data_IF_723587132307
#
_entry.id   IF_723587132307
#
_cell.length_a   1.000
_cell.length_b   1.000
_cell.length_c   1.000
_cell.angle_alpha   90.00
_cell.angle_beta   90.00
_cell.angle_gamma   90.00
#
_symmetry.space_group_name_H-M   'P 1'
#
loop_
_entity.id
_entity.type
_entity.pdbx_description
1 polymer ?
#
# COMPACT_ATOMS: atom_id res chain seq x y z
N UNK A 1 12.46 -40.15 35.48
CA UNK A 1 13.42 -38.66 34.89
C UNK A 1 12.25 -37.97 34.27
N UNK A 2 12.44 -37.05 35.68
CA UNK A 2 11.68 -35.69 34.73
C UNK A 2 12.05 -34.96 33.88
N UNK A 3 11.83 -34.80 32.45
CA UNK A 3 12.36 -34.28 31.50
C UNK A 3 12.27 -32.82 31.73
N UNK A 4 13.52 -32.03 31.19
CA UNK A 4 14.01 -31.02 31.73
C UNK A 4 13.67 -30.22 30.42
N UNK A 5 12.65 -29.23 31.19
CA UNK A 5 12.03 -27.80 30.35
C UNK A 5 12.88 -27.62 29.21
N UNK A 6 12.85 -27.75 27.90
CA UNK A 6 13.72 -26.64 27.16
C UNK A 6 13.51 -25.20 26.94
N UNK A 7 14.51 -25.10 26.74
CA UNK A 7 14.62 -23.36 26.98
C UNK A 7 13.81 -22.39 26.29
N UNK A 8 12.78 -21.55 26.54
CA UNK A 8 12.19 -20.62 25.55
C UNK A 8 12.74 -20.34 24.48
N UNK A 9 12.20 -20.11 23.24
CA UNK A 9 12.83 -19.02 22.28
C UNK A 9 13.05 -17.58 23.13
N UNK A 10 14.10 -17.26 22.20
CA UNK A 10 14.38 -15.79 22.21
C UNK A 10 13.26 -15.27 21.43
N UNK A 11 13.65 -13.70 21.12
CA UNK A 11 12.05 -13.06 19.93
C UNK A 11 12.89 -13.17 19.02
N UNK A 12 14.34 -13.22 18.62
CA UNK A 12 15.21 -13.24 17.87
C UNK A 12 14.53 -14.32 16.98
N UNK A 13 14.79 -15.39 17.57
CA UNK A 13 14.53 -16.53 16.64
C UNK A 13 13.14 -16.64 16.57
N UNK A 14 11.96 -16.71 17.30
CA UNK A 14 10.90 -16.18 17.02
C UNK A 14 10.84 -15.85 15.84
N UNK A 15 11.09 -14.20 15.56
CA UNK A 15 11.16 -13.66 14.39
C UNK A 15 11.56 -14.40 13.57
N UNK A 16 12.88 -15.11 13.33
CA UNK A 16 13.68 -15.18 12.47
C UNK A 16 12.78 -16.84 11.86
N UNK A 17 11.85 -17.66 12.59
CA UNK A 17 11.42 -18.84 12.04
C UNK A 17 10.05 -18.44 11.02
N UNK A 18 9.16 -17.29 12.00
CA UNK A 18 7.96 -17.25 11.40
C UNK A 18 8.51 -16.15 9.48
N UNK A 19 9.40 -15.69 9.45
CA UNK A 19 10.07 -15.28 8.34
C UNK A 19 10.29 -16.35 7.46
N UNK A 20 11.08 -17.78 8.07
CA UNK A 20 11.46 -18.55 7.04
C UNK A 20 10.09 -19.34 6.99
N UNK A 21 9.12 -18.97 7.72
CA UNK A 21 7.72 -20.05 7.49
C UNK A 21 7.06 -18.90 6.36
N UNK A 22 7.07 -17.37 6.29
CA UNK A 22 6.13 -16.89 5.43
C UNK A 22 6.82 -16.55 3.96
N UNK A 23 8.14 -17.80 3.57
CA UNK A 23 8.45 -17.88 2.37
C UNK A 23 7.78 -18.32 1.47
N UNK A 24 6.38 -19.85 1.93
CA UNK A 24 5.90 -20.61 1.42
C UNK A 24 4.94 -19.88 0.91
N UNK A 25 4.87 -18.47 0.80
CA UNK A 25 4.22 -17.44 0.41
C UNK A 25 4.23 -16.19 -0.62
N UNK A 26 5.66 -16.24 -0.60
CA UNK A 26 5.87 -15.51 -1.28
C UNK A 26 5.80 -15.45 -2.98
N UNK A 27 5.35 -14.40 -3.30
CA UNK A 27 4.91 -14.67 -5.04
C UNK A 27 6.89 -14.47 -6.04
N UNK A 28 6.54 -15.64 -6.44
CA UNK A 28 8.06 -16.34 -6.88
C UNK A 28 8.12 -14.60 -8.03
N UNK A 29 9.59 -14.54 -8.19
CA UNK A 29 10.32 -13.65 -8.76
C UNK A 29 9.58 -13.35 -10.23
N UNK A 30 10.19 -14.41 -10.67
CA UNK A 30 9.66 -14.75 -12.37
C UNK A 30 8.27 -14.29 -12.79
N UNK A 31 6.82 -14.12 -11.51
CA UNK A 31 5.75 -13.73 -12.27
C UNK A 31 5.32 -12.18 -11.88
N UNK A 32 6.73 -11.51 -11.33
CA UNK A 32 6.24 -10.25 -11.09
C UNK A 32 6.17 -9.43 -12.52
N UNK A 33 6.67 -9.70 -13.89
CA UNK A 33 6.33 -9.20 -14.50
C UNK A 33 5.18 -9.72 -15.60
N UNK A 34 4.66 -10.39 -15.32
CA UNK A 34 3.47 -10.51 -15.76
C UNK A 34 2.65 -9.79 -15.01
N UNK A 35 2.71 -9.69 -13.39
CA UNK A 35 1.45 -9.07 -13.02
C UNK A 35 1.61 -7.62 -13.22
N UNK A 36 2.77 -7.14 -13.21
CA UNK A 36 2.93 -5.44 -13.91
C UNK A 36 2.22 -5.33 -14.87
N UNK A 37 2.48 -6.53 -15.91
CA UNK A 37 2.20 -5.93 -17.12
C UNK A 37 0.94 -6.28 -17.25
N UNK A 38 -0.33 -7.16 -16.15
CA UNK A 38 -1.34 -7.08 -15.96
C UNK A 38 -2.35 -6.14 -15.77
N UNK A 39 -1.40 -5.37 -15.04
CA UNK A 39 -2.18 -4.19 -13.91
C UNK A 39 -1.90 -2.48 -15.16
N UNK A 40 -0.84 -3.29 -15.58
CA UNK A 40 -0.56 -1.94 -16.85
C UNK A 40 -1.74 -1.72 -17.81
N UNK A 41 -2.24 -3.18 -18.58
CA UNK A 41 -3.31 -3.42 -19.38
C UNK A 41 -4.87 -2.85 -18.39
N UNK A 42 -5.00 -3.29 -17.41
CA UNK A 42 -6.20 -2.63 -16.50
C UNK A 42 -6.01 -1.61 -16.30
N UNK A 43 -4.87 -0.76 -16.12
CA UNK A 43 -4.67 0.93 -15.94
C UNK A 43 -5.13 1.50 -17.20
N UNK A 44 -5.09 1.03 -18.65
CA UNK A 44 -5.63 1.47 -19.69
C UNK A 44 -6.58 1.48 -19.96
N UNK A 45 -7.53 0.89 -18.87
CA UNK A 45 -9.14 1.06 -19.45
C UNK A 45 -9.40 2.00 -18.71
N UNK A 46 -8.73 2.88 -18.54
CA UNK A 46 -9.10 4.06 -17.30
C UNK A 46 -10.31 4.20 -16.48
N UNK A 47 -10.79 2.55 -15.98
CA UNK A 47 -11.99 2.35 -15.05
C UNK A 47 -11.35 3.41 -13.72
N UNK A 48 -9.92 3.08 -13.65
CA UNK A 48 -9.06 4.10 -11.99
C UNK A 48 -9.97 5.80 -12.17
N UNK A 49 -9.65 6.17 -13.41
CA UNK A 49 -10.31 8.07 -13.73
C UNK A 49 -11.62 8.46 -12.98
N UNK A 50 -12.36 7.44 -12.61
CA UNK A 50 -13.72 7.17 -12.72
C UNK A 50 -14.10 7.81 -11.00
N UNK A 51 -15.02 8.74 -10.49
CA UNK A 51 -14.90 8.62 -8.99
C UNK A 51 -15.36 7.53 -8.19
N UNK A 52 -16.51 6.89 -8.72
CA UNK A 52 -17.69 5.66 -8.79
C UNK A 52 -16.44 5.17 -8.13
N UNK A 53 -15.19 4.84 -8.62
CA UNK A 53 -14.23 3.58 -8.84
C UNK A 53 -13.21 3.83 -7.59
N UNK A 54 -13.02 5.28 -7.57
CA UNK A 54 -12.08 5.48 -6.58
C UNK A 54 -12.67 5.77 -5.78
N UNK A 55 -14.14 6.27 -4.84
CA UNK A 55 -14.80 6.17 -4.36
C UNK A 55 -14.64 4.74 -3.45
N UNK A 56 -15.36 3.63 -4.23
CA UNK A 56 -15.93 2.25 -3.73
C UNK A 56 -14.30 1.95 -3.09
N UNK A 57 -12.93 2.29 -3.91
CA UNK A 57 -11.68 1.31 -3.28
C UNK A 57 -11.95 1.90 -1.72
N UNK A 58 -11.20 3.57 -1.81
CA UNK A 58 -11.30 4.01 -0.57
C UNK A 58 -12.38 3.34 1.20
N UNK A 59 -14.12 3.11 0.49
CA UNK A 59 -14.48 2.65 1.36
C UNK A 59 -14.20 1.08 1.73
N UNK A 60 -13.88 0.39 0.57
CA UNK A 60 -13.57 -0.83 0.85
C UNK A 60 -12.17 -1.55 1.66
N UNK A 61 -11.28 -0.20 1.85
CA UNK A 61 -10.12 0.26 2.24
C UNK A 61 -10.53 0.05 3.79
N UNK A 62 -11.58 1.22 4.27
CA UNK A 62 -12.07 1.49 5.69
C UNK A 62 -12.57 -0.08 6.22
N UNK A 63 -13.11 -0.40 4.83
CA UNK A 63 -13.94 -1.86 5.45
C UNK A 63 -13.03 -2.83 6.14
N UNK A 64 -12.43 -2.85 5.32
CA UNK A 64 -11.19 -3.78 5.69
C UNK A 64 -10.18 -3.66 7.22
N UNK A 65 -10.19 -1.97 7.44
CA UNK A 65 -9.53 -1.53 8.41
C UNK A 65 -10.62 -2.02 9.60
N UNK A 66 -11.85 -1.44 9.35
CA UNK A 66 -13.01 -1.43 10.38
C UNK A 66 -13.01 -2.92 10.75
N UNK A 67 -13.39 -4.13 9.88
CA UNK A 67 -14.00 -5.36 10.13
C UNK A 67 -13.06 -6.22 10.46
N UNK A 68 -11.28 -6.14 9.58
CA UNK A 68 -10.39 -6.77 10.48
C UNK A 68 -9.52 -6.21 11.67
N UNK A 69 -9.89 -5.41 12.26
CA UNK A 69 -9.30 -4.84 13.38
C UNK A 69 -8.35 -5.40 14.26
N UNK A 70 -9.75 -6.35 14.92
CA UNK A 70 -8.46 -7.44 15.40
C UNK A 70 -7.88 -8.34 15.38
N UNK A 71 -8.02 -8.57 13.79
CA UNK A 71 -6.83 -9.39 13.06
C UNK A 71 -5.75 -8.71 12.91
N UNK A 72 -5.62 -7.35 12.78
CA UNK A 72 -4.52 -6.60 12.19
C UNK A 72 -4.03 -5.91 13.73
N UNK A 73 -4.85 -6.50 14.76
CA UNK A 73 -4.03 -6.19 16.10
C UNK A 73 -3.34 -7.36 16.57
N UNK A 74 -3.33 -8.39 15.99
CA UNK A 74 -2.93 -9.97 16.42
C UNK A 74 -1.78 -9.73 15.72
N UNK A 75 -1.62 -9.44 14.45
CA UNK A 75 -0.12 -9.56 13.14
C UNK A 75 0.46 -8.78 13.95
N UNK A 76 0.13 -7.32 14.54
CA UNK A 76 1.10 -6.92 15.17
C UNK A 76 1.66 -6.61 15.87
N UNK A 77 1.09 -7.25 17.11
CA UNK A 77 1.41 -7.91 17.98
C UNK A 77 2.74 -9.15 17.99
N UNK A 78 2.40 -9.43 17.00
CA UNK A 78 3.28 -11.12 16.51
C UNK A 78 4.57 -10.25 16.20
N UNK A 79 4.10 -9.51 15.09
CA UNK A 79 5.87 -9.19 14.24
C UNK A 79 6.43 -8.17 15.19
N UNK A 80 5.60 -7.00 16.20
CA UNK A 80 6.22 -6.02 16.42
C UNK A 80 5.60 -5.88 17.97
N UNK A 81 4.95 -6.54 18.92
CA UNK A 81 4.83 -6.96 20.13
C UNK A 81 4.07 -5.39 20.57
N UNK A 82 3.38 -4.49 19.38
CA UNK A 82 2.39 -3.21 19.70
C UNK A 82 1.28 -3.73 20.25
N UNK A 83 0.85 -3.40 21.41
CA UNK A 83 -0.38 -3.55 21.77
C UNK A 83 -1.61 -3.11 21.15
N UNK A 84 -2.60 -2.90 21.59
CA UNK A 84 -4.07 -2.61 20.73
C UNK A 84 -4.32 -0.89 20.62
N UNK A 85 -3.96 -1.05 22.23
CA UNK A 85 -3.94 0.87 22.16
C UNK A 85 -2.81 1.88 21.44
N UNK A 86 -1.69 1.11 21.94
CA UNK A 86 -0.16 1.70 21.18
C UNK A 86 -0.70 1.97 19.47
N UNK A 87 -1.04 0.40 18.75
CA UNK A 87 -1.64 0.07 17.28
C UNK A 87 -2.58 0.64 17.26
N UNK A 88 -3.77 1.22 17.81
CA UNK A 88 -4.75 2.33 17.03
C UNK A 88 -4.20 3.51 17.42
N UNK A 89 -3.59 4.53 18.08
CA UNK A 89 -2.75 5.62 18.44
C UNK A 89 -1.80 5.80 16.75
N UNK A 90 -0.51 4.67 16.98
CA UNK A 90 0.14 4.79 15.05
C UNK A 90 -0.14 4.30 14.36
N UNK A 91 -1.41 3.69 14.30
CA UNK A 91 -1.77 2.95 12.70
C UNK A 91 -2.88 3.07 12.85
N UNK A 92 -3.90 2.43 12.93
CA UNK A 92 -5.17 2.29 12.52
C UNK A 92 -5.94 3.56 12.70
N UNK A 93 -6.02 4.41 13.82
CA UNK A 93 -6.75 5.87 13.65
C UNK A 93 -5.89 6.56 13.03
N UNK A 94 -5.03 6.43 12.82
CA UNK A 94 -4.37 7.68 11.61
C UNK A 94 -4.93 7.29 10.56
N UNK A 95 -4.96 5.67 10.03
CA UNK A 95 -4.67 5.72 8.30
C UNK A 95 -6.51 5.85 8.39
N UNK A 96 -7.66 5.36 9.45
CA UNK A 96 -8.96 5.63 9.02
C UNK A 96 -9.24 7.12 9.08
N UNK A 97 -8.56 8.07 9.81
CA UNK A 97 -8.24 9.92 9.60
C UNK A 97 -8.33 9.54 8.25
N UNK A 98 -7.20 9.37 7.51
CA UNK A 98 -6.97 9.69 6.06
C UNK A 98 -7.72 9.65 5.12
N UNK A 99 -8.18 8.00 5.52
CA UNK A 99 -9.42 7.53 4.28
C UNK A 99 -10.26 8.48 4.72
N UNK A 100 -11.18 8.79 6.08
CA UNK A 100 -12.18 9.76 5.55
C UNK A 100 -12.09 10.80 4.96
N UNK A 101 -10.70 11.59 5.20
CA UNK A 101 -10.65 13.05 5.21
C UNK A 101 -10.66 12.79 3.15
N UNK A 102 -9.17 11.51 2.94
CA UNK A 102 -9.52 11.76 1.33
C UNK A 102 -10.98 11.11 0.96
N UNK A 103 -11.69 10.32 1.29
CA UNK A 103 -13.29 10.28 1.10
C UNK A 103 -13.68 11.44 0.60
N UNK A 104 -14.12 12.65 2.02
CA UNK A 104 -14.47 13.85 2.33
C UNK A 104 -14.31 14.58 0.79
N UNK A 105 -13.27 14.52 0.76
CA UNK A 105 -12.74 15.56 -0.62
C UNK A 105 -12.34 15.08 -1.59
N UNK A 106 -12.70 14.23 -2.28
CA UNK A 106 -12.58 13.30 -3.45
C UNK A 106 -12.74 13.83 -4.56
N UNK A 107 -13.84 14.43 -4.37
CA UNK A 107 -14.88 15.11 -5.66
C UNK A 107 -14.15 16.70 -5.97
N UNK A 108 -13.79 17.06 -4.62
CA UNK A 108 -12.79 18.31 -4.84
C UNK A 108 -11.45 18.22 -5.90
N UNK A 109 -11.11 17.17 -4.91
CA UNK A 109 -9.75 16.81 -5.69
C UNK A 109 -9.61 16.44 -7.11
N UNK A 110 -10.27 16.24 -7.55
CA UNK A 110 -10.89 15.76 -9.13
C UNK A 110 -10.90 16.97 -10.01
N UNK A 111 -11.87 17.48 -9.67
CA UNK A 111 -12.33 18.99 -10.86
C UNK A 111 -11.09 19.86 -10.95
N UNK A 112 -10.87 20.12 -12.31
CA UNK A 112 -10.13 21.04 -12.98
C UNK A 112 -10.31 22.31 -11.93
N UNK A 113 -9.09 23.12 -12.37
CA UNK A 113 -8.75 24.31 -11.65
C UNK A 113 -8.53 25.34 -12.39
N UNK A 114 -9.51 26.52 -12.36
CA UNK A 114 -9.26 27.33 -13.75
C UNK A 114 -7.43 28.09 -13.12
N UNK A 115 -6.34 28.60 -13.71
CA UNK A 115 -4.83 29.17 -13.08
C UNK A 115 -5.58 30.46 -14.20
N UNK A 116 -4.60 31.67 -13.69
CA UNK A 116 -4.88 32.63 -14.18
C UNK A 116 -4.24 32.55 -15.34
N UNK A 117 -4.18 33.19 -16.34
CA UNK A 117 -3.69 33.29 -17.97
C UNK A 117 -2.15 33.94 -17.62
N UNK A 118 -1.12 33.75 -18.33
CA UNK A 118 -0.10 34.82 -18.57
C UNK A 118 -0.44 35.82 -19.19
N UNK A 119 -0.30 37.32 -18.78
CA UNK A 119 -0.67 38.35 -20.38
C UNK A 119 -0.69 38.23 -21.97
N UNK A 120 0.64 37.37 -21.90
CA UNK A 120 0.96 37.39 -23.38
C UNK A 120 -0.30 36.38 -24.13
N UNK A 121 -0.95 35.47 -23.04
CA UNK A 121 -2.12 34.43 -23.95
C UNK A 121 -3.52 35.32 -24.12
N UNK A 122 -3.36 37.02 -24.18
CA UNK A 122 -4.85 37.62 -24.28
C UNK A 122 -5.84 37.25 -23.31
N UNK A 123 -5.86 37.56 -21.74
CA UNK A 123 -6.60 37.08 -20.99
C UNK A 123 -8.37 36.68 -21.32
N UNK A 124 -8.29 38.21 -22.21
CA UNK A 124 -10.23 38.19 -22.56
C UNK A 124 -10.74 37.11 -22.94
N UNK A 125 -9.64 36.41 -24.21
CA UNK A 125 -10.04 35.42 -25.31
C UNK A 125 -9.32 33.93 -24.95
N UNK A 126 -8.68 33.44 -23.89
CA UNK A 126 -8.52 32.29 -23.56
C UNK A 126 -8.74 32.33 -21.76
N UNK A 127 -8.87 30.77 -21.78
CA UNK A 127 -9.06 30.15 -20.81
C UNK A 127 -8.35 29.05 -20.23
N UNK A 128 -7.25 28.91 -19.26
CA UNK A 128 -6.76 28.16 -18.88
C UNK A 128 -6.83 27.50 -17.64
N UNK A 129 -7.18 25.79 -17.66
CA UNK A 129 -7.40 24.87 -16.53
C UNK A 129 -6.57 23.91 -16.45
N UNK A 130 -5.92 23.77 -15.09
CA UNK A 130 -5.27 22.66 -14.90
C UNK A 130 -6.06 21.47 -14.54
N UNK A 131 -6.22 20.20 -15.22
CA UNK A 131 -6.67 18.97 -14.80
C UNK A 131 -5.91 17.66 -14.02
N UNK A 132 -6.20 17.00 -12.76
CA UNK A 132 -5.53 16.47 -11.82
C UNK A 132 -5.51 15.08 -12.63
N UNK A 133 -4.25 14.71 -13.10
CA UNK A 133 -4.41 13.30 -13.70
C UNK A 133 -3.30 12.19 -12.82
N UNK A 134 -3.90 10.59 -13.16
CA UNK A 134 -3.67 9.74 -12.65
C UNK A 134 -1.66 9.34 -13.27
N UNK A 135 -0.83 9.44 -12.49
CA UNK A 135 0.60 9.08 -12.72
C UNK A 135 0.78 7.79 -13.63
N UNK A 136 0.06 6.41 -13.43
CA UNK A 136 0.11 5.39 -13.77
C UNK A 136 -0.01 4.06 -12.75
N UNK A 137 0.66 3.63 -13.39
CA UNK A 137 0.89 2.27 -12.31
C UNK A 137 2.10 2.57 -11.27
N UNK A 138 1.89 2.46 -9.91
CA UNK A 138 2.83 2.43 -9.24
C UNK A 138 3.11 1.71 -8.21
N UNK A 139 4.19 1.62 -7.39
CA UNK A 139 5.07 0.84 -6.51
C UNK A 139 4.77 1.75 -4.98
N UNK A 140 4.66 0.89 -4.30
CA UNK A 140 4.77 1.15 -2.90
C UNK A 140 5.69 0.37 -2.03
N UNK A 141 6.53 0.66 -1.28
CA UNK A 141 7.71 0.42 -0.61
C UNK A 141 7.39 0.57 1.08
N UNK A 142 7.36 0.13 1.73
CA UNK A 142 6.79 0.47 3.16
C UNK A 142 7.64 -0.72 4.11
N UNK A 143 8.13 0.23 5.36
CA UNK A 143 8.95 -0.84 6.34
C UNK A 143 8.27 -1.15 7.19
N UNK A 144 9.36 -1.82 8.13
CA UNK A 144 8.70 -2.66 9.33
C UNK A 144 8.38 -1.76 10.75
N UNK A 145 8.26 -0.86 10.94
CA UNK A 145 8.42 -0.19 12.01
C UNK A 145 7.25 0.66 12.45
N UNK A 146 6.36 0.76 10.91
CA UNK A 146 4.85 1.45 11.00
C UNK A 146 4.45 0.49 9.57
N UNK A 147 3.54 -0.60 10.21
CA UNK A 147 3.69 -1.29 8.98
C UNK A 147 2.21 -1.35 8.30
N UNK A 148 1.54 -0.71 8.98
CA UNK A 148 0.15 -0.40 8.30
C UNK A 148 0.10 0.73 8.25
N UNK A 149 0.08 1.62 8.61
CA UNK A 149 0.48 3.29 8.33
C UNK A 149 1.17 3.42 6.62
N UNK A 150 2.75 3.16 6.87
CA UNK A 150 3.62 3.23 5.90
C UNK A 150 3.33 2.77 5.18
N UNK A 151 2.26 1.16 4.82
CA UNK A 151 1.92 1.54 3.89
C UNK A 151 0.41 1.08 3.35
N UNK A 152 -0.47 1.98 3.83
CA UNK A 152 -1.87 2.16 3.60
C UNK A 152 -1.79 3.68 3.72
N UNK A 153 -1.31 4.61 4.04
CA UNK A 153 -1.38 6.26 3.76
C UNK A 153 -1.07 6.44 2.42
N UNK A 154 0.44 5.68 2.22
CA UNK A 154 0.30 5.85 0.35
C UNK A 154 -0.45 5.58 -0.67
N UNK A 155 -0.99 4.25 -0.10
CA UNK A 155 -2.01 3.68 -0.96
C UNK A 155 -3.27 4.49 -1.00
N UNK A 156 -3.90 5.36 0.15
CA UNK A 156 -4.46 6.41 -0.23
C UNK A 156 -4.93 7.03 -0.54
N UNK A 157 -3.62 7.56 -0.83
CA UNK A 157 -2.88 8.23 -2.33
C UNK A 157 -3.00 7.88 -3.36
N UNK A 158 -2.36 7.20 -3.82
CA UNK A 158 -2.73 6.41 -5.46
C UNK A 158 -4.59 6.01 -5.64
N UNK A 159 -5.04 5.90 -4.73
CA UNK A 159 -6.33 5.46 -4.83
C UNK A 159 -7.37 6.30 -5.25
N UNK A 160 -6.81 7.89 -4.48
CA UNK A 160 -7.40 9.14 -4.77
C UNK A 160 -7.45 10.18 -5.90
N UNK A 161 -6.00 9.52 -5.84
CA UNK A 161 -4.93 9.85 -7.72
C UNK A 161 -5.74 9.58 -8.59
N UNK A 162 -6.18 8.04 -8.64
CA UNK A 162 -6.73 7.44 -9.81
C UNK A 162 -5.13 6.34 -9.86
N UNK A 163 -4.60 6.22 -9.63
CA UNK A 163 -3.15 5.50 -9.53
C UNK A 163 -3.81 3.74 -9.60
N UNK A 164 -3.01 2.90 -9.98
CA UNK A 164 -3.08 1.76 -9.50
C UNK A 164 -1.68 1.67 -8.97
N UNK A 165 -1.73 0.41 -8.02
CA UNK A 165 -0.58 0.16 -7.12
C UNK A 165 -0.11 -1.39 -6.69
N UNK A 166 1.25 -1.42 -6.84
CA UNK A 166 1.67 -2.79 -6.32
C UNK A 166 2.21 -2.41 -4.98
N UNK A 167 2.01 -3.05 -3.96
CA UNK A 167 2.39 -2.91 -2.24
C UNK A 167 3.06 -3.75 -2.09
N UNK A 168 4.42 -3.32 -1.66
CA UNK A 168 5.43 -4.48 -1.51
C UNK A 168 5.85 -4.18 0.26
N UNK A 169 4.87 -4.57 1.21
CA UNK A 169 5.46 -4.42 2.69
C UNK A 169 6.53 -5.20 3.05
N UNK A 170 7.54 -4.72 3.98
CA UNK A 170 8.10 -4.93 4.73
C UNK A 170 8.27 -6.91 4.98
N UNK A 171 9.14 -7.91 4.54
CA UNK A 171 9.13 -9.26 4.62
C UNK A 171 9.39 -9.56 6.16
N UNK A 172 10.12 -8.26 6.89
CA UNK A 172 10.40 -8.29 8.41
C UNK A 172 9.01 -8.95 9.21
N UNK A 173 7.87 -8.07 8.70
CA UNK A 173 6.18 -8.16 9.47
C UNK A 173 5.73 -9.12 8.49
N UNK A 174 5.85 -10.02 8.91
CA UNK A 174 5.59 -11.49 7.67
C UNK A 174 3.99 -11.50 7.80
N UNK A 175 3.41 -11.74 9.66
CA UNK A 175 2.34 -11.86 9.82
C UNK A 175 1.24 -10.50 9.14
N UNK A 176 1.48 -9.29 9.51
CA UNK A 176 1.34 -8.36 8.27
C UNK A 176 1.39 -8.08 7.25
N UNK A 177 2.07 -8.68 6.75
CA UNK A 177 2.01 -8.61 5.11
C UNK A 177 1.37 -9.58 4.86
N UNK A 178 1.71 -11.05 5.34
CA UNK A 178 0.82 -12.17 4.82
C UNK A 178 -1.17 -11.48 5.19
N UNK A 179 -1.93 -11.27 6.32
CA UNK A 179 -2.85 -10.57 6.31
C UNK A 179 -3.05 -9.59 5.29
N UNK A 180 -2.70 -8.60 5.08
CA UNK A 180 -2.72 -7.54 3.91
C UNK A 180 -2.75 -8.33 2.28
N UNK A 181 -2.01 -9.47 2.31
CA UNK A 181 -2.01 -10.00 1.12
C UNK A 181 -3.38 -11.15 0.79
N UNK A 182 -3.74 -11.46 2.05
CA UNK A 182 -5.16 -12.23 1.89
C UNK A 182 -6.04 -11.95 1.59
N UNK A 183 -6.69 -10.84 2.64
CA UNK A 183 -7.51 -9.78 2.76
C UNK A 183 -7.85 -8.83 1.51
N UNK A 184 -6.96 -7.88 0.76
CA UNK A 184 -6.46 -7.54 -0.04
C UNK A 184 -7.85 -7.48 -1.46
N UNK A 185 -7.93 -8.73 -1.18
CA UNK A 185 -8.67 -9.14 -2.69
C UNK A 185 -10.21 -9.06 -2.62
N UNK A 186 -10.36 -9.51 -1.26
CA UNK A 186 -11.76 -8.83 -0.70
C UNK A 186 -12.27 -7.61 -0.80
N UNK A 187 -11.44 -6.87 -0.65
CA UNK A 187 -11.62 -5.42 -0.04
C UNK A 187 -11.44 -4.37 -1.06
N UNK A 188 -10.65 -4.79 -1.99
CA UNK A 188 -9.95 -3.45 -3.24
C UNK A 188 -10.40 -4.73 -4.60
N UNK A 189 -10.25 -3.99 -5.46
CA UNK A 189 -10.26 -4.61 -7.27
C UNK A 189 -8.55 -5.04 -7.47
N UNK A 190 -8.43 -6.54 -7.15
CA UNK A 190 -6.70 -7.26 -7.66
C UNK A 190 -6.48 -6.71 -8.85
N UNK A 191 -7.40 -6.33 -9.83
CA UNK A 191 -6.65 -6.17 -10.85
C UNK A 191 -5.86 -4.69 -11.20
N UNK A 192 -5.92 -3.90 -9.93
CA UNK A 192 -5.75 -2.47 -9.90
C UNK A 192 -4.74 -2.23 -8.51
N UNK A 193 -4.94 -2.88 -7.50
CA UNK A 193 -4.28 -3.02 -6.27
C UNK A 193 -3.89 -4.35 -5.64
N UNK A 194 -2.67 -5.03 -5.79
CA UNK A 194 -1.75 -5.99 -5.25
C UNK A 194 -0.87 -6.12 -4.41
N UNK A 195 -0.81 -7.04 -3.05
CA UNK A 195 -0.13 -6.85 -2.18
C UNK A 195 0.96 -7.95 -2.39
N UNK A 196 2.38 -7.79 -2.75
CA UNK A 196 3.27 -8.80 -3.23
C UNK A 196 4.37 -9.25 -1.95
N UNK A 197 3.95 -10.25 -1.24
CA UNK A 197 4.74 -11.20 -0.67
C UNK A 197 6.39 -11.38 -1.19
N UNK A 198 7.46 -11.06 -0.64
CA UNK A 198 8.60 -11.38 -1.04
C UNK A 198 9.96 -10.54 0.11
N UNK A 199 10.76 -11.04 -0.43
CA UNK A 199 12.43 -10.95 0.33
C UNK A 199 12.93 -9.74 -0.40
N UNK A 200 14.38 -10.10 -0.87
CA UNK A 200 15.23 -8.81 -1.73
C UNK A 200 14.85 -9.41 -3.09
N UNK A 201 14.73 -10.41 -3.39
CA UNK A 201 14.65 -11.11 -4.69
C UNK A 201 13.51 -11.02 -5.51
N UNK A 202 12.34 -10.88 -4.82
CA UNK A 202 11.19 -9.61 -5.15
C UNK A 202 11.82 -8.41 -5.29
N UNK A 203 12.22 -7.78 -3.96
CA UNK A 203 12.06 -6.17 -4.35
C UNK A 203 13.17 -5.95 -5.51
N UNK A 204 14.15 -6.70 -5.97
CA UNK A 204 15.12 -6.52 -7.04
C UNK A 204 14.25 -6.95 -8.11
N UNK A 205 13.30 -7.71 -8.56
CA UNK A 205 12.11 -8.15 -9.79
C UNK A 205 11.40 -6.47 -9.45
N UNK A 206 10.79 -6.39 -8.69
CA UNK A 206 9.87 -5.09 -8.73
C UNK A 206 10.59 -3.88 -8.91
N UNK A 207 11.95 -3.63 -8.67
CA UNK A 207 12.54 -2.74 -8.87
C UNK A 207 13.23 -2.35 -10.51
N UNK A 208 12.96 -3.32 -11.04
CA UNK A 208 13.59 -3.42 -12.01
C UNK A 208 12.55 -3.19 -12.86
N UNK A 209 11.17 -3.03 -12.80
CA UNK A 209 10.07 -3.41 -13.89
C UNK A 209 10.29 -1.29 -13.85
N UNK A 210 9.16 -0.83 -14.99
CA UNK A 210 9.45 0.20 -15.15
C UNK A 210 8.02 0.56 -14.59
N UNK A 211 8.13 2.00 -13.51
CA UNK A 211 6.99 2.32 -13.01
C UNK A 211 7.19 3.83 -12.93
N UNK A 212 5.45 4.14 -13.37
CA UNK A 212 5.25 5.27 -13.16
C UNK A 212 5.61 6.41 -12.21
N UNK A 213 5.27 5.64 -10.67
CA UNK A 213 5.63 6.52 -9.77
C UNK A 213 6.20 5.24 -8.60
N UNK A 214 7.50 5.09 -7.89
CA UNK A 214 7.94 5.02 -6.64
C UNK A 214 7.58 5.29 -5.27
N UNK A 215 6.77 4.81 -4.26
CA UNK A 215 7.28 5.43 -3.08
C UNK A 215 7.67 4.46 -2.16
N UNK A 216 8.76 5.08 -1.88
CA UNK A 216 9.53 4.28 -0.87
C UNK A 216 9.75 4.88 0.87
N UNK A 217 9.43 3.81 1.48
CA UNK A 217 10.27 4.43 3.01
C UNK A 217 11.31 3.56 3.28
N UNK A 218 11.85 3.98 3.69
CA UNK A 218 13.27 3.12 4.60
C UNK A 218 14.58 3.75 4.74
N UNK A 219 15.35 3.42 5.25
CA UNK A 219 16.84 3.95 5.28
C UNK A 219 17.68 4.57 3.98
N UNK A 220 18.44 5.66 3.99
CA UNK A 220 18.87 6.24 3.04
C UNK A 220 19.84 5.33 2.36
N UNK A 221 20.23 4.28 2.89
CA UNK A 221 20.96 3.41 2.15
C UNK A 221 20.57 2.17 0.62
N UNK A 222 19.30 2.06 1.49
CA UNK A 222 18.32 1.15 0.44
C UNK A 222 17.49 2.46 -0.46
N UNK A 223 17.30 3.40 -0.19
CA UNK A 223 17.41 4.47 -1.10
C UNK A 223 17.79 5.00 -2.15
N UNK A 224 18.67 4.83 -1.80
CA UNK A 224 19.70 5.14 -3.06
C UNK A 224 20.22 4.28 -3.88
N UNK A 225 19.98 2.89 -3.50
CA UNK A 225 19.75 1.32 -4.78
C UNK A 225 19.00 1.81 -5.82
#
# INVERSE_FOLDING_TARGET
MSEVPQPSKTRLQERQEAIEASRAFYTPAAEIQGIVNEMRVNFQTHVTKEYGFRQAQLHGLKQLITERQSEIYDALYKDIHKNETGAYITEIGLVLSEINYAIKNLSSWMVPRKVSNSWVNIPVLTSTKLFPEPLGVTLIISPWNYPILLTLNPLIGAIAAGCSAVIKPSSVTCNVTHLLAQLFPNYLDPKFYRVIEGSHDVSDALLAQKWDKIFFTGSGSIGKE
#
